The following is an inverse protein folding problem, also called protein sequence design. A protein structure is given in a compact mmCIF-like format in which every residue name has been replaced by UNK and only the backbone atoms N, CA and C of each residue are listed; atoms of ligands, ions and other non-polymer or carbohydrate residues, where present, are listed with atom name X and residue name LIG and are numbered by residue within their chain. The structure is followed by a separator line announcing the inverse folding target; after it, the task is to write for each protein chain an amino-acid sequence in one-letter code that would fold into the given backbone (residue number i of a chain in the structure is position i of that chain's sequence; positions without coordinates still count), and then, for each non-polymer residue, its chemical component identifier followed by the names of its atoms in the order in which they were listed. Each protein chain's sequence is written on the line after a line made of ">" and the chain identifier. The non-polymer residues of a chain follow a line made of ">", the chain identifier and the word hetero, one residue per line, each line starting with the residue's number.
data_IF_993581180175
#
_entry.id   IF_993581180175
#
_cell.length_a   1.000
_cell.length_b   1.000
_cell.length_c   1.000
_cell.angle_alpha   90.00
_cell.angle_beta   90.00
_cell.angle_gamma   90.00
#
_symmetry.space_group_name_H-M   'P 1'
#
loop_
_entity.id
_entity.type
_entity.pdbx_description
1 polymer ?
#
# COMPACT_ATOMS: atom_id res chain seq x y z
N UNK A 1 15.52 -5.59 18.20
CA UNK A 1 15.29 -6.33 17.10
C UNK A 1 13.51 -6.16 16.48
N UNK A 2 13.60 -4.99 15.60
CA UNK A 2 12.70 -4.67 14.67
C UNK A 2 12.67 -4.97 13.21
N UNK A 3 11.62 -5.01 12.73
CA UNK A 3 12.01 -5.21 11.41
C UNK A 3 10.93 -4.44 10.40
N UNK A 4 11.58 -3.60 9.74
CA UNK A 4 11.27 -2.60 8.48
C UNK A 4 10.72 -2.72 7.63
N UNK A 5 9.66 -3.09 7.30
CA UNK A 5 8.87 -3.80 5.77
C UNK A 5 8.80 -2.20 4.74
N UNK A 6 9.48 -2.34 3.33
CA UNK A 6 8.86 -1.68 2.43
C UNK A 6 8.25 -1.86 1.87
N UNK A 7 6.76 -1.05 1.21
CA UNK A 7 5.87 -1.87 0.25
C UNK A 7 6.12 -1.27 -0.99
N UNK A 8 5.65 -2.11 -2.11
CA UNK A 8 5.09 -1.03 -3.14
C UNK A 8 4.36 -0.12 -2.99
N UNK A 9 4.27 0.96 -4.29
CA UNK A 9 3.59 1.99 -4.25
C UNK A 9 2.09 1.32 -4.64
N UNK A 10 1.41 2.40 -3.74
CA UNK A 10 -0.24 1.92 -3.20
C UNK A 10 -1.47 1.51 -4.30
N UNK A 11 -0.84 1.78 -5.77
CA UNK A 11 -1.77 1.13 -6.72
C UNK A 11 -1.68 0.08 -6.45
N UNK A 12 -0.85 -1.00 -6.07
CA UNK A 12 -0.47 -2.11 -5.91
C UNK A 12 -0.15 -2.78 -4.48
N UNK A 13 -0.57 -1.84 -3.45
CA UNK A 13 -0.44 -2.14 -1.92
C UNK A 13 -2.03 -3.16 -1.03
N UNK A 14 -2.92 -2.68 -1.88
CA UNK A 14 -3.81 -3.74 -1.68
C UNK A 14 -3.44 -5.03 -2.75
N UNK A 15 -3.07 -5.31 -3.35
CA UNK A 15 -2.36 -6.42 -4.31
C UNK A 15 -1.63 -7.44 -3.36
N UNK A 16 -1.01 -6.61 -2.14
CA UNK A 16 -0.13 -7.21 -1.33
C UNK A 16 -0.71 -7.60 0.18
N UNK A 17 -2.20 -6.83 0.70
CA UNK A 17 -2.78 -7.70 1.49
C UNK A 17 -3.76 -8.69 0.69
N UNK A 18 -4.03 -8.76 -0.85
CA UNK A 18 -5.26 -9.51 -0.68
C UNK A 18 -4.59 -10.84 -1.69
N UNK A 19 -3.11 -10.76 -1.52
CA UNK A 19 -2.57 -11.90 -2.69
C UNK A 19 -2.66 -13.05 -1.86
N UNK A 20 -2.20 -13.36 -0.21
CA UNK A 20 -2.58 -14.29 0.00
C UNK A 20 -3.98 -15.09 0.04
N UNK A 21 -4.95 -13.93 -0.06
CA UNK A 21 -6.37 -14.36 -0.15
C UNK A 21 -6.59 -14.78 -1.30
N UNK A 22 -6.42 -14.34 -2.91
CA UNK A 22 -6.66 -14.66 -3.62
C UNK A 22 -5.81 -16.08 -4.12
N UNK A 23 -4.43 -16.17 -3.68
CA UNK A 23 -3.72 -17.78 -3.92
C UNK A 23 -5.12 -18.58 -3.20
N UNK A 24 -5.48 -18.72 -1.89
CA UNK A 24 -6.61 -19.26 -1.29
C UNK A 24 -7.84 -19.75 -2.02
N UNK A 25 -8.21 -18.42 -2.05
CA UNK A 25 -9.35 -18.22 -3.43
C UNK A 25 -9.29 -19.44 -4.57
N UNK A 26 -8.25 -19.03 -4.89
CA UNK A 26 -7.88 -19.74 -6.57
C UNK A 26 -7.98 -21.15 -5.94
N UNK A 27 -7.26 -21.59 -5.15
CA UNK A 27 -7.07 -23.07 -4.61
C UNK A 27 -8.27 -23.67 -4.09
N UNK A 28 -9.47 -22.42 -3.48
CA UNK A 28 -10.70 -22.99 -3.24
C UNK A 28 -12.10 -23.53 -4.65
N UNK A 29 -10.91 -22.95 -5.79
CA UNK A 29 -12.74 -22.99 -6.93
C UNK A 29 -12.66 -24.20 -7.20
N UNK A 30 -13.77 -24.90 -7.68
CA UNK A 30 -14.37 -25.81 -7.82
C UNK A 30 -13.41 -26.43 -9.06
N UNK A 31 -13.07 -25.56 -10.08
CA UNK A 31 -12.50 -26.36 -11.38
C UNK A 31 -10.83 -26.36 -10.74
N UNK A 32 -9.96 -25.83 -9.99
CA UNK A 32 -9.04 -26.68 -9.54
C UNK A 32 -9.35 -28.21 -8.55
N UNK A 33 -10.16 -27.90 -7.60
CA UNK A 33 -10.92 -29.49 -7.22
C UNK A 33 -10.63 -30.14 -7.79
N UNK A 34 -11.33 -29.82 -8.91
CA UNK A 34 -11.79 -30.75 -9.99
C UNK A 34 -10.74 -31.65 -11.30
N UNK A 35 -9.43 -30.66 -11.35
CA UNK A 35 -8.75 -30.95 -11.82
C UNK A 35 -7.51 -31.93 -11.01
N UNK A 36 -7.42 -31.83 -9.50
CA UNK A 36 -6.70 -32.35 -8.99
C UNK A 36 -7.33 -33.32 -8.02
N UNK A 37 -8.55 -34.08 -8.30
CA UNK A 37 -9.53 -34.72 -7.90
C UNK A 37 -8.64 -36.07 -8.26
N UNK A 38 -7.88 -37.20 -8.03
CA UNK A 38 -7.61 -38.49 -8.36
C UNK A 38 -8.40 -39.32 -9.54
N UNK A 39 -8.51 -39.74 -10.29
CA UNK A 39 -9.45 -40.71 -10.69
C UNK A 39 -9.59 -42.29 -10.72
N UNK A 40 -10.32 -42.03 -9.69
CA UNK A 40 -10.59 -43.59 -8.88
C UNK A 40 -11.59 -43.48 -8.86
N UNK A 41 -12.55 -44.26 -8.58
CA UNK A 41 -13.56 -44.48 -7.97
C UNK A 41 -15.26 -43.77 -8.34
N UNK A 42 -16.32 -43.89 -7.75
CA UNK A 42 -17.69 -43.60 -7.69
C UNK A 42 -17.64 -41.58 -8.43
N UNK A 43 -16.40 -40.97 -8.34
CA UNK A 43 -16.53 -39.71 -8.73
C UNK A 43 -16.53 -39.73 -10.44
N UNK A 44 -16.65 -40.77 -11.28
CA UNK A 44 -16.57 -40.91 -12.58
C UNK A 44 -17.86 -39.82 -13.09
N UNK A 45 -19.21 -39.43 -12.67
CA UNK A 45 -19.79 -38.62 -13.32
C UNK A 45 -19.29 -37.04 -13.91
N UNK A 46 -18.51 -36.91 -12.47
CA UNK A 46 -18.38 -35.04 -12.74
C UNK A 46 -17.47 -35.26 -13.58
N UNK A 47 -16.69 -35.96 -13.36
CA UNK A 47 -15.61 -36.41 -14.81
C UNK A 47 -15.91 -36.01 -16.34
N UNK A 48 -17.04 -36.40 -16.24
CA UNK A 48 -17.31 -36.63 -17.28
C UNK A 48 -17.57 -35.07 -18.13
N UNK A 49 -18.29 -34.32 -17.50
CA UNK A 49 -18.62 -33.02 -18.02
C UNK A 49 -17.54 -32.03 -17.99
N UNK A 50 -16.93 -32.23 -17.05
CA UNK A 50 -15.72 -31.45 -16.75
C UNK A 50 -14.26 -31.40 -17.65
N UNK A 51 -14.33 -32.74 -18.07
CA UNK A 51 -13.51 -33.41 -19.95
C UNK A 51 -14.64 -33.24 -20.35
N UNK A 52 -15.22 -32.83 -20.97
CA UNK A 52 -16.30 -31.85 -22.29
C UNK A 52 -15.81 -30.89 -22.29
N UNK A 53 -15.73 -29.75 -21.12
CA UNK A 53 -15.65 -28.33 -21.15
C UNK A 53 -14.27 -28.29 -21.33
N UNK A 54 -13.49 -28.99 -20.71
CA UNK A 54 -11.83 -29.19 -21.07
C UNK A 54 -11.63 -29.56 -22.77
N UNK A 55 -11.82 -30.07 -23.28
CA UNK A 55 -12.24 -30.63 -24.29
C UNK A 55 -12.54 -29.27 -25.63
N UNK A 56 -13.34 -28.60 -25.05
CA UNK A 56 -13.87 -27.25 -25.93
C UNK A 56 -12.71 -26.31 -25.40
N UNK A 57 -11.87 -25.89 -24.48
CA UNK A 57 -11.18 -24.98 -24.01
C UNK A 57 -9.90 -25.73 -24.76
N UNK A 58 -9.89 -26.46 -25.00
CA UNK A 58 -8.18 -26.95 -25.33
C UNK A 58 -8.36 -27.06 -27.10
N UNK A 59 -9.49 -26.98 -27.81
CA UNK A 59 -9.96 -26.83 -28.66
C UNK A 59 -9.09 -24.65 -29.08
N UNK A 60 -9.38 -23.86 -28.30
CA UNK A 60 -9.32 -22.74 -28.40
C UNK A 60 -8.16 -22.27 -28.14
N UNK A 61 -7.17 -23.19 -26.84
CA UNK A 61 -6.01 -22.70 -26.10
C UNK A 61 -4.72 -23.25 -26.45
N UNK A 62 -5.34 -24.65 -27.37
CA UNK A 62 -3.88 -26.01 -27.29
C UNK A 62 -4.26 -26.63 -26.68
N UNK A 63 -4.00 -27.87 -26.85
CA UNK A 63 -4.14 -29.44 -25.68
C UNK A 63 -2.58 -29.57 -25.00
N UNK A 64 -1.02 -28.70 -25.34
CA UNK A 64 -0.49 -29.03 -24.98
C UNK A 64 -0.06 -27.83 -23.35
N UNK A 65 -1.26 -26.36 -23.50
CA UNK A 65 -1.36 -25.67 -22.72
C UNK A 65 -2.28 -25.72 -21.69
N UNK A 66 -3.12 -26.74 -21.94
CA UNK A 66 -4.36 -27.48 -21.16
C UNK A 66 -3.22 -28.51 -19.78
N UNK A 67 -2.40 -29.28 -20.88
CA UNK A 67 -2.14 -30.41 -20.28
C UNK A 67 -0.99 -29.75 -19.37
N UNK A 68 0.14 -28.94 -19.87
CA UNK A 68 1.00 -28.37 -18.79
C UNK A 68 0.27 -27.68 -17.62
N UNK A 69 -1.26 -26.94 -17.86
CA UNK A 69 -1.54 -26.61 -16.31
C UNK A 69 -2.64 -27.45 -15.13
N UNK A 70 -2.81 -29.06 -16.12
CA UNK A 70 -3.09 -30.08 -15.29
C UNK A 70 -1.37 -30.66 -14.71
N UNK A 71 -0.77 -30.86 -14.98
CA UNK A 71 0.49 -31.28 -14.48
C UNK A 71 0.74 -30.01 -13.62
N UNK A 72 0.71 -28.85 -13.80
CA UNK A 72 1.37 -27.89 -13.28
C UNK A 72 0.55 -27.87 -11.34
N UNK A 73 -1.02 -28.17 -11.86
CA UNK A 73 -1.94 -28.10 -10.80
C UNK A 73 -1.89 -29.61 -10.13
N UNK A 74 -1.66 -30.69 -10.64
CA UNK A 74 -1.12 -31.97 -9.86
C UNK A 74 0.18 -31.69 -8.75
N UNK A 75 1.11 -31.22 -9.62
CA UNK A 75 2.20 -30.75 -8.24
C UNK A 75 1.80 -30.17 -7.30
N UNK A 76 0.73 -29.10 -7.53
CA UNK A 76 0.19 -28.05 -6.44
C UNK A 76 -0.28 -29.29 -5.40
N UNK A 77 -0.91 -30.01 -5.46
CA UNK A 77 -1.59 -30.79 -4.58
C UNK A 77 -1.00 -30.93 -3.35
N UNK A 78 -1.72 -31.22 -2.19
CA UNK A 78 -1.29 -31.01 -0.87
C UNK A 78 -0.83 -29.47 -0.51
N UNK A 79 -0.26 -28.70 -1.01
CA UNK A 79 0.21 -27.35 -0.58
C UNK A 79 -0.71 -26.31 0.12
N UNK A 80 -2.12 -26.70 -0.08
CA UNK A 80 -3.08 -25.34 -0.02
C UNK A 80 -3.82 -24.83 1.66
N UNK A 81 -3.35 -26.68 2.33
CA UNK A 81 -3.49 -26.43 3.73
C UNK A 81 -2.34 -25.04 4.53
N UNK A 82 -1.15 -25.48 3.88
CA UNK A 82 -0.15 -24.84 4.12
C UNK A 82 0.19 -23.20 3.37
N UNK A 83 0.05 -22.81 2.21
CA UNK A 83 -0.55 -21.65 1.80
C UNK A 83 -1.44 -21.00 2.60
N UNK A 84 -3.16 -21.70 3.28
CA UNK A 84 -3.95 -20.97 4.23
C UNK A 84 -2.93 -20.74 5.09
N UNK A 85 -2.75 -21.88 5.51
CA UNK A 85 -2.40 -21.27 7.51
C UNK A 85 -0.94 -20.58 7.34
N UNK A 86 -0.21 -19.87 5.82
CA UNK A 86 0.66 -18.93 6.03
C UNK A 86 0.05 -17.63 5.47
N UNK A 87 -1.17 -17.43 4.99
CA UNK A 87 -1.88 -16.64 4.90
C UNK A 87 -2.84 -15.83 5.88
N UNK A 88 -3.03 -16.77 6.69
CA UNK A 88 -3.62 -16.48 7.99
C UNK A 88 -2.82 -15.67 8.77
N UNK A 89 -1.78 -16.78 9.37
CA UNK A 89 -0.83 -16.03 10.06
C UNK A 89 0.54 -14.76 9.78
N UNK A 90 0.22 -14.68 8.45
CA UNK A 90 0.83 -13.38 7.71
C UNK A 90 -0.53 -12.13 8.11
N UNK A 91 -1.67 -12.47 7.94
CA UNK A 91 -3.04 -11.65 8.49
C UNK A 91 -2.75 -11.41 10.42
N UNK A 92 -2.80 -12.64 11.37
CA UNK A 92 -2.73 -11.76 12.34
C UNK A 92 -1.26 -11.29 12.71
N UNK A 93 -0.32 -11.48 12.39
CA UNK A 93 0.77 -10.10 12.39
C UNK A 93 0.71 -9.06 11.83
N UNK A 94 -0.08 -8.66 10.82
CA UNK A 94 -0.54 -7.52 10.40
C UNK A 94 -1.33 -7.23 10.99
N UNK A 95 -2.03 -7.49 12.57
CA UNK A 95 -3.19 -6.83 13.60
C UNK A 95 -2.64 -7.03 14.63
N UNK A 96 -1.19 -7.75 14.71
CA UNK A 96 -1.02 -7.78 16.26
C UNK A 96 -0.42 -6.18 16.56
N UNK A 97 -0.64 -6.53 18.52
CA UNK A 97 -0.41 -5.36 19.09
C UNK A 97 0.76 -4.12 18.91
N UNK A 98 2.02 -5.79 18.30
CA UNK A 98 3.18 -5.10 18.48
C UNK A 98 3.70 -4.65 16.97
N UNK A 99 2.41 -4.87 15.90
CA UNK A 99 2.70 -4.06 14.45
C UNK A 99 2.01 -2.60 14.43
N UNK A 100 2.93 -1.91 13.73
CA UNK A 100 2.52 -0.84 13.54
C UNK A 100 2.09 -0.82 11.88
N UNK A 101 1.56 0.16 11.21
CA UNK A 101 1.51 0.78 10.05
C UNK A 101 1.50 2.27 9.94
N UNK A 102 2.47 2.52 8.62
CA UNK A 102 2.91 3.88 8.64
C UNK A 102 2.83 4.45 7.63
N UNK A 103 1.50 5.33 7.43
CA UNK A 103 1.15 5.87 6.00
C UNK A 103 1.90 6.91 5.45
N UNK A 104 2.78 6.71 4.10
CA UNK A 104 3.44 8.06 3.46
C UNK A 104 2.59 8.73 2.81
N UNK A 105 2.51 9.84 2.86
CA UNK A 105 1.66 10.25 1.80
C UNK A 105 2.79 11.88 1.13
N UNK A 106 2.02 12.73 0.31
CA UNK A 106 2.11 13.94 -0.49
C UNK A 106 1.77 14.64 0.01
N UNK A 107 1.39 16.30 0.15
CA UNK A 107 0.29 16.77 0.27
C UNK A 107 -0.51 17.76 -1.32
N UNK A 108 -1.19 16.57 -1.76
CA UNK A 108 -1.11 16.99 -3.32
C UNK A 108 -2.79 16.00 -3.49
N UNK A 109 -3.89 16.53 -3.72
CA UNK A 109 -5.06 16.40 -3.79
C UNK A 109 -5.27 15.04 -4.30
N UNK A 110 -4.74 14.18 -5.68
CA UNK A 110 -5.21 13.21 -6.12
C UNK A 110 -3.77 12.06 -4.94
N UNK A 111 -3.09 12.44 -4.40
CA UNK A 111 -2.14 11.70 -3.53
C UNK A 111 -3.08 11.23 -2.09
N UNK A 112 -3.58 12.31 -1.58
CA UNK A 112 -4.52 12.33 -0.49
C UNK A 112 -5.89 11.97 -0.22
N UNK A 113 -6.25 12.19 -1.34
CA UNK A 113 -7.58 11.18 -1.74
C UNK A 113 -7.25 9.80 -2.37
N UNK A 114 -6.32 9.21 -2.70
CA UNK A 114 -5.39 7.62 -2.99
C UNK A 114 -5.70 7.44 -1.18
N UNK A 115 -4.73 8.25 -0.43
CA UNK A 115 -4.42 7.88 1.14
C UNK A 115 -5.59 7.39 1.68
N UNK A 116 -6.57 8.28 1.86
CA UNK A 116 -7.91 7.78 2.51
C UNK A 116 -8.23 6.49 2.12
N UNK A 117 -8.82 6.61 0.83
CA UNK A 117 -9.49 4.82 0.06
C UNK A 117 -8.24 3.78 0.36
N UNK A 118 -7.13 4.31 0.54
CA UNK A 118 -6.44 2.84 1.31
C UNK A 118 -6.45 3.13 3.12
N UNK A 119 -6.53 3.86 2.88
CA UNK A 119 -6.81 3.81 5.30
C UNK A 119 -8.33 2.75 5.27
N UNK A 120 -9.48 3.31 4.41
CA UNK A 120 -10.06 2.69 3.95
C UNK A 120 -10.31 1.08 3.76
N UNK A 121 -9.38 0.77 3.26
CA UNK A 121 -9.08 -0.72 2.42
C UNK A 121 -7.96 -1.91 3.44
N UNK A 122 -7.41 -0.56 4.21
CA UNK A 122 -6.90 -1.35 5.57
C UNK A 122 -7.68 -1.83 6.69
N UNK A 123 -8.70 -0.62 6.53
CA UNK A 123 -9.96 -0.83 7.85
C UNK A 123 -11.06 -1.77 7.35
N UNK A 124 -11.13 -2.48 6.03
CA UNK A 124 -11.80 -3.37 5.84
C UNK A 124 -10.73 -4.88 6.07
N UNK A 125 -9.53 -4.75 6.55
CA UNK A 125 -9.25 -5.72 6.53
C UNK A 125 -8.53 -5.99 8.11
N UNK A 126 -9.29 -4.87 8.89
CA UNK A 126 -8.53 -4.95 10.98
C UNK A 126 -7.19 -4.58 11.04
N UNK A 127 -7.11 -3.70 9.34
CA UNK A 127 -5.47 -3.21 9.65
C UNK A 127 -5.75 -1.63 10.42
N UNK A 128 -5.51 -1.04 11.28
CA UNK A 128 -5.72 0.45 11.62
C UNK A 128 -3.88 0.91 11.34
N UNK A 129 -4.22 2.45 10.65
CA UNK A 129 -2.85 3.03 10.62
C UNK A 129 -2.53 4.02 11.96
N UNK A 130 -0.98 3.56 12.08
CA UNK A 130 -1.06 4.04 13.87
C UNK A 130 -0.27 5.85 13.15
N UNK A 131 0.49 5.57 12.22
CA UNK A 131 0.93 7.39 12.00
C UNK A 131 0.78 7.57 10.28
N UNK A 132 1.01 8.82 9.97
CA UNK A 132 1.02 9.10 8.77
C UNK A 132 2.39 10.24 8.88
N UNK A 133 2.68 9.69 8.23
CA UNK A 133 4.16 10.94 7.10
C UNK A 133 3.47 11.58 6.28
N UNK A 134 3.71 12.85 6.40
CA UNK A 134 3.17 13.94 5.48
C UNK A 134 4.50 14.50 4.59
N UNK A 135 4.72 13.84 3.75
CA UNK A 135 6.77 14.10 2.81
C UNK A 135 6.17 15.50 2.01
N UNK A 136 7.44 15.53 1.64
CA UNK A 136 7.32 16.92 0.71
C UNK A 136 6.50 18.00 1.14
N UNK A 137 6.27 18.54 2.66
CA UNK A 137 5.85 19.51 2.53
C UNK A 137 6.59 21.00 2.63
N UNK A 138 5.71 22.10 2.36
CA UNK A 138 6.53 23.29 1.76
C UNK A 138 6.38 23.91 2.94
N UNK A 139 7.38 24.54 3.55
CA UNK A 139 7.86 25.25 4.69
C UNK A 139 7.22 26.37 4.46
N UNK A 140 6.02 26.87 6.32
CA UNK A 140 5.43 28.36 6.09
C UNK A 140 6.05 29.33 7.78
N UNK A 141 6.62 30.30 6.71
CA UNK A 141 7.63 31.16 7.20
C UNK A 141 7.09 31.99 8.00
N UNK A 142 5.71 31.66 8.95
CA UNK A 142 5.16 33.03 8.90
C UNK A 142 3.79 33.61 8.49
N UNK A 143 3.05 34.39 8.78
CA UNK A 143 2.36 35.16 8.15
C UNK A 143 2.58 36.98 8.66
N UNK A 144 3.97 37.02 8.90
CA UNK A 144 4.17 38.87 8.82
C UNK A 144 4.47 39.38 7.96
N UNK A 145 3.23 40.58 8.01
CA UNK A 145 3.36 41.35 6.60
C UNK A 145 4.46 42.14 5.78
N UNK A 146 5.38 41.77 5.39
CA UNK A 146 6.73 42.45 4.57
C UNK A 146 5.70 43.82 3.92
N UNK A 147 4.96 44.57 4.37
CA UNK A 147 4.92 45.75 3.59
C UNK A 147 5.72 47.00 3.68
N UNK A 148 6.00 47.45 2.52
CA UNK A 148 6.65 48.12 1.89
C UNK A 148 8.10 47.67 1.29
N UNK A 149 8.29 46.39 1.71
CA UNK A 149 9.58 45.89 0.89
C UNK A 149 9.42 45.33 -0.80
N UNK A 150 8.24 45.45 -0.99
CA UNK A 150 7.94 44.82 -2.20
C UNK A 150 8.14 46.13 -3.27
N UNK A 151 8.90 47.11 -3.05
CA UNK A 151 9.31 47.90 -4.66
C UNK A 151 10.58 47.99 -4.47
N UNK A 152 11.58 47.49 -3.94
CA UNK A 152 13.07 47.74 -3.23
C UNK A 152 13.39 45.90 -4.33
N UNK A 153 14.92 46.33 -4.03
CA UNK A 153 15.43 44.66 -4.77
C UNK A 153 15.06 43.72 -3.65
N UNK A 154 14.93 43.68 -2.70
CA UNK A 154 13.60 42.59 -2.45
C UNK A 154 12.34 42.00 -3.03
N UNK A 155 12.20 42.65 -3.61
CA UNK A 155 10.82 42.29 -4.57
C UNK A 155 10.31 41.11 -5.33
N UNK A 156 11.01 40.50 -6.00
CA UNK A 156 11.57 39.09 -6.42
C UNK A 156 11.57 38.40 -5.19
N UNK A 157 12.00 38.26 -3.88
CA UNK A 157 12.25 37.58 -2.84
C UNK A 157 10.33 37.40 -2.65
N UNK A 158 10.40 38.29 -2.48
CA UNK A 158 8.84 38.67 -1.49
C UNK A 158 8.07 37.82 -2.12
N UNK A 159 7.94 38.11 -3.58
CA UNK A 159 6.85 37.25 -4.23
C UNK A 159 7.48 35.74 -4.40
N UNK A 160 7.97 35.41 -4.41
CA UNK A 160 8.43 33.76 -4.38
C UNK A 160 8.16 33.14 -2.82
N UNK A 161 8.19 34.24 -1.37
CA UNK A 161 8.03 33.80 -0.40
C UNK A 161 6.32 33.64 -0.29
N UNK A 162 5.77 34.54 -1.06
CA UNK A 162 4.07 34.43 -0.95
C UNK A 162 3.72 33.46 -1.54
N UNK A 163 4.36 33.04 -3.13
CA UNK A 163 4.00 32.16 -3.85
C UNK A 163 4.12 30.60 -3.14
N UNK A 164 5.12 30.91 -2.20
CA UNK A 164 5.48 29.69 -1.33
C UNK A 164 4.82 29.80 -0.23
N UNK A 165 4.18 30.55 0.27
CA UNK A 165 3.33 30.58 1.70
C UNK A 165 1.80 30.27 1.01
N UNK A 166 1.33 30.55 -0.01
CA UNK A 166 -0.13 30.33 -0.97
C UNK A 166 -0.14 29.11 -0.60
N UNK A 167 1.08 28.24 -1.30
CA UNK A 167 0.97 26.66 -1.86
C UNK A 167 0.76 26.18 -0.02
N UNK A 168 1.82 26.48 1.11
CA UNK A 168 1.80 26.33 1.95
C UNK A 168 0.82 25.72 2.80
N UNK A 169 -0.08 26.94 2.65
CA UNK A 169 -1.63 27.17 3.27
C UNK A 169 -2.66 26.16 2.28
N UNK A 170 -2.38 26.32 0.92
CA UNK A 170 -2.86 25.24 0.52
C UNK A 170 -3.14 23.75 0.75
N UNK A 171 -1.75 23.41 1.47
CA UNK A 171 -1.41 22.32 1.74
C UNK A 171 -2.30 21.71 2.65
N UNK A 172 -2.05 22.53 4.05
CA UNK A 172 -2.70 22.16 5.14
C UNK A 172 -4.50 22.21 5.07
N UNK A 173 -5.05 22.70 3.91
CA UNK A 173 -6.27 22.63 3.79
C UNK A 173 -6.55 21.20 3.69
N UNK A 174 -5.84 21.05 1.98
CA UNK A 174 -5.65 19.40 1.84
C UNK A 174 -5.78 18.25 2.45
N UNK A 175 -4.47 18.25 3.47
CA UNK A 175 -4.18 17.31 4.69
C UNK A 175 -5.44 17.21 5.91
N UNK A 176 -6.20 18.75 5.88
CA UNK A 176 -7.51 18.40 7.00
C UNK A 176 -8.36 17.29 7.41
N UNK A 177 -8.50 16.71 5.68
CA UNK A 177 -9.53 15.48 5.35
C UNK A 177 -8.90 14.14 5.92
N UNK A 178 -7.47 13.87 5.78
CA UNK A 178 -6.94 12.67 6.19
C UNK A 178 -6.56 13.11 7.48
N UNK A 179 -5.91 13.99 8.46
CA UNK A 179 -5.58 14.20 9.94
C UNK A 179 -6.32 14.03 10.80
N UNK A 180 -7.01 15.07 10.44
CA UNK A 180 -8.16 15.63 11.46
C UNK A 180 -8.79 13.97 12.70
N UNK A 181 -9.24 12.61 11.99
CA UNK A 181 -9.28 11.91 12.47
C UNK A 181 -7.67 10.94 13.43
N UNK A 182 -7.03 11.41 13.14
CA UNK A 182 -6.34 10.69 14.08
C UNK A 182 -5.46 11.63 15.67
N UNK A 183 -5.13 10.45 16.24
CA UNK A 183 -4.50 11.62 17.51
C UNK A 183 -3.44 12.05 17.46
N UNK A 184 -3.21 13.46 18.41
CA UNK A 184 -1.92 14.13 18.61
C UNK A 184 -0.73 13.11 18.33
N UNK A 185 0.08 14.12 17.43
CA UNK A 185 1.31 12.88 17.16
C UNK A 185 1.44 11.76 16.55
N UNK A 186 0.43 11.34 15.72
CA UNK A 186 0.25 10.28 15.07
C UNK A 186 1.05 11.03 13.54
N UNK A 187 0.87 12.37 13.55
CA UNK A 187 0.87 13.01 12.08
C UNK A 187 2.29 13.81 12.22
N UNK A 188 2.99 13.04 11.35
CA UNK A 188 4.50 13.78 11.19
C UNK A 188 4.43 14.65 9.60
N UNK A 189 5.00 15.98 9.83
CA UNK A 189 5.28 16.47 8.43
C UNK A 189 6.81 16.74 8.24
N UNK A 190 7.28 16.37 6.89
CA UNK A 190 8.95 16.19 6.39
C UNK A 190 8.31 17.57 5.60
N UNK A 191 9.06 18.39 5.66
CA UNK A 191 9.48 19.31 4.82
C UNK A 191 9.75 18.87 3.52
N UNK A 192 10.07 19.67 1.93
CA UNK A 192 10.41 19.58 0.91
C UNK A 192 12.18 19.81 1.20
N UNK A 193 13.05 18.84 1.25
CA UNK A 193 14.57 19.12 1.70
C UNK A 193 14.71 19.84 0.31
N UNK A 194 16.41 20.36 0.56
CA UNK A 194 16.74 20.86 -0.38
C UNK A 194 17.82 19.97 -0.81
N UNK A 195 17.78 18.87 -0.30
CA UNK A 195 19.27 17.86 -1.48
C UNK A 195 18.34 16.78 -1.45
N UNK A 196 18.62 16.30 -2.44
CA UNK A 196 18.14 14.26 -2.53
C UNK A 196 18.60 13.24 -1.47
N UNK A 197 17.76 12.59 -0.69
CA UNK A 197 18.27 11.41 -0.25
C UNK A 197 18.34 10.20 -0.52
N UNK A 198 19.86 10.18 -0.42
CA UNK A 198 20.50 8.81 -1.42
C UNK A 198 21.96 8.57 -0.81
N UNK A 199 21.87 9.06 0.30
CA UNK A 199 23.52 8.46 0.96
C UNK A 199 22.67 8.30 2.53
N UNK A 200 23.55 8.02 3.20
CA UNK A 200 23.57 7.74 4.72
C UNK A 200 23.44 9.11 5.57
N UNK A 201 23.84 9.90 5.37
CA UNK A 201 23.85 11.48 5.71
C UNK A 201 22.66 12.04 6.05
N UNK A 202 22.06 11.90 4.37
CA UNK A 202 20.88 12.19 4.01
C UNK A 202 19.58 11.67 4.69
N UNK A 203 19.94 9.68 4.78
CA UNK A 203 18.48 9.04 5.74
C UNK A 203 19.24 9.64 7.04
N UNK A 204 20.48 10.13 7.94
CA UNK A 204 20.32 10.40 9.25
C UNK A 204 19.11 11.96 8.88
N UNK A 205 19.72 12.73 8.51
CA UNK A 205 18.68 14.46 8.06
C UNK A 205 16.95 13.76 8.38
N UNK A 206 16.98 13.07 7.34
CA UNK A 206 15.59 12.46 7.37
C UNK A 206 15.01 12.02 8.98
N UNK A 207 15.87 11.09 9.21
CA UNK A 207 15.20 10.56 11.12
C UNK A 207 15.10 11.84 11.64
N UNK A 208 15.77 12.90 11.33
CA UNK A 208 15.45 13.93 12.76
C UNK A 208 13.95 14.36 12.29
N UNK A 209 13.57 14.59 11.16
CA UNK A 209 12.67 14.91 10.89
C UNK A 209 11.20 14.01 11.33
N UNK A 210 11.66 12.43 10.80
CA UNK A 210 10.63 11.19 11.81
C UNK A 210 10.78 11.27 13.33
N UNK A 211 11.69 12.27 13.62
CA UNK A 211 11.79 11.81 15.12
C UNK A 211 12.37 12.83 15.89
N UNK A 212 11.61 14.14 16.21
CA UNK A 212 12.07 15.12 16.12
C UNK A 212 12.50 15.20 17.78
N UNK A 213 13.72 15.84 18.41
CA UNK A 213 13.63 15.00 20.26
C UNK A 213 13.18 16.30 20.52
N UNK A 214 12.10 16.01 21.23
CA UNK A 214 10.58 16.26 22.15
C UNK A 214 9.59 15.78 22.08
N UNK A 215 9.22 14.51 21.56
CA UNK A 215 7.98 14.02 21.67
C UNK A 215 8.21 12.71 22.74
N UNK A 216 7.76 12.90 23.52
CA UNK A 216 7.54 12.06 24.58
C UNK A 216 7.92 10.48 24.80
#
# INVERSE_FOLDING_TARGET
>A
DLVVVDTPPTSNAIDFLEAPDRITRFLDHRLYKVLVTPTGGLARVVNFAAQGFLRTVARIVSASVVDDAIEFFATFDGMEEGFRGRAVAVHDLLIAEDTAFVLVTVPRNDTVDDAAAFIETLATADIAVDAIVVNRVHPSFGSERLDGLADGPLAPFITVLHDSQTVAVGQDTVLATLTNELPAGAVVKIPFLDTDVHDLEGLASLAQWLTPEGTP
#
